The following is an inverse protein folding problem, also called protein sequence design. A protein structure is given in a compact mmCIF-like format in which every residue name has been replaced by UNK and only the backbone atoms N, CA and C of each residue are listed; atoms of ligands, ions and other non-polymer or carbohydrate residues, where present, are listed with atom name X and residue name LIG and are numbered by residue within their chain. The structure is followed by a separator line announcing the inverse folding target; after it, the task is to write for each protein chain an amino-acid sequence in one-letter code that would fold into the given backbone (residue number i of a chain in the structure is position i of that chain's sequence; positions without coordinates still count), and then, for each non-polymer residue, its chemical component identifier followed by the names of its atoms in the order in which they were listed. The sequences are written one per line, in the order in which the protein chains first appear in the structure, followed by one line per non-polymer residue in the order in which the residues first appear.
data_IF_592985681084
#
_entry.id   IF_592985681084
#
_cell.length_a   1.000
_cell.length_b   1.000
_cell.length_c   1.000
_cell.angle_alpha   90.00
_cell.angle_beta   90.00
_cell.angle_gamma   90.00
#
_symmetry.space_group_name_H-M   'P 1'
#
loop_
_entity.id
_entity.type
_entity.pdbx_description
1 polymer ?
#
# COMPACT_ATOMS: atom_id res chain seq x y z
N UNK A 1 7.90 -37.21 -6.44
CA UNK A 1 6.52 -36.64 -6.67
C UNK A 1 5.98 -36.52 -5.05
N UNK A 2 5.37 -35.46 -5.11
CA UNK A 2 4.65 -35.08 -3.75
C UNK A 2 5.43 -34.84 -2.67
N UNK A 3 5.33 -35.53 -1.38
CA UNK A 3 6.34 -35.30 -0.65
C UNK A 3 7.73 -35.86 -0.73
N UNK A 4 8.02 -36.77 -1.95
CA UNK A 4 8.97 -37.10 -2.33
C UNK A 4 10.07 -36.07 -3.33
N UNK A 5 10.97 -35.81 -3.37
CA UNK A 5 11.87 -35.68 -4.75
C UNK A 5 12.39 -36.54 -5.44
N UNK A 6 12.83 -36.48 -6.76
CA UNK A 6 13.35 -37.81 -7.19
C UNK A 6 14.79 -36.49 -8.62
N UNK A 7 16.19 -36.80 -8.57
CA UNK A 7 16.70 -36.38 -9.61
C UNK A 7 16.89 -36.60 -10.36
N UNK A 8 16.13 -35.44 -11.56
CA UNK A 8 16.32 -36.06 -13.43
C UNK A 8 18.20 -35.22 -13.45
N UNK A 9 18.46 -35.92 -14.87
CA UNK A 9 19.09 -35.17 -15.81
C UNK A 9 19.26 -33.29 -16.30
N UNK A 10 17.75 -34.03 -16.98
CA UNK A 10 17.21 -32.74 -18.01
C UNK A 10 15.81 -32.55 -18.15
N UNK A 11 15.16 -31.38 -18.01
CA UNK A 11 13.65 -31.92 -18.53
C UNK A 11 13.54 -30.78 -19.77
N UNK A 12 13.01 -30.93 -20.60
CA UNK A 12 12.31 -30.56 -21.98
C UNK A 12 11.51 -29.32 -21.59
N UNK A 13 10.68 -28.16 -21.74
CA UNK A 13 9.94 -27.47 -22.43
C UNK A 13 8.78 -27.87 -22.56
N UNK A 14 7.63 -26.99 -21.28
CA UNK A 14 5.82 -27.88 -21.09
C UNK A 14 6.00 -28.44 -19.73
N UNK A 15 7.29 -28.71 -19.36
CA UNK A 15 6.94 -29.66 -17.92
C UNK A 15 7.28 -28.54 -16.39
N UNK A 16 6.58 -29.05 -15.56
CA UNK A 16 6.55 -28.34 -13.66
C UNK A 16 8.10 -29.31 -13.52
N UNK A 17 9.21 -28.45 -13.13
CA UNK A 17 10.08 -28.96 -12.18
C UNK A 17 10.30 -28.49 -10.75
N UNK A 18 11.00 -28.86 -10.15
CA UNK A 18 11.40 -28.16 -8.68
C UNK A 18 12.92 -28.11 -8.66
N UNK A 19 13.33 -27.11 -8.68
CA UNK A 19 15.32 -26.53 -8.74
C UNK A 19 15.65 -26.51 -7.59
N UNK A 20 16.92 -26.98 -7.33
CA UNK A 20 17.66 -26.79 -6.48
C UNK A 20 18.62 -26.00 -6.31
N UNK A 21 18.98 -25.06 -5.54
CA UNK A 21 20.26 -24.23 -5.11
C UNK A 21 19.78 -22.86 -5.69
N UNK A 22 18.47 -22.42 -6.19
CA UNK A 22 18.42 -21.39 -6.61
C UNK A 22 17.22 -20.30 -6.07
N UNK A 23 17.75 -20.85 -4.62
CA UNK A 23 16.83 -20.38 -3.21
C UNK A 23 17.23 -18.82 -2.96
N UNK A 24 18.65 -19.16 -3.13
CA UNK A 24 19.60 -17.66 -2.99
C UNK A 24 19.13 -16.54 -3.47
N UNK A 25 19.38 -16.43 -5.12
CA UNK A 25 19.02 -16.01 -5.83
C UNK A 25 17.70 -15.36 -6.09
N UNK A 26 16.63 -16.23 -5.92
CA UNK A 26 15.14 -16.06 -6.38
C UNK A 26 14.56 -16.16 -5.14
N UNK A 27 13.57 -15.09 -4.84
CA UNK A 27 12.91 -14.67 -3.69
C UNK A 27 11.44 -15.48 -3.33
N UNK A 28 10.94 -14.81 -4.79
CA UNK A 28 9.02 -15.54 -4.88
C UNK A 28 9.38 -15.63 -6.47
N UNK A 29 9.26 -14.97 -7.52
CA UNK A 29 9.41 -15.27 -8.56
C UNK A 29 10.50 -14.36 -9.55
N UNK A 30 10.82 -15.44 -10.27
CA UNK A 30 11.71 -14.84 -11.60
C UNK A 30 11.88 -15.80 -12.43
N UNK A 31 12.60 -15.45 -14.01
CA UNK A 31 12.45 -16.16 -15.13
C UNK A 31 14.06 -16.36 -15.40
N UNK A 32 14.28 -17.84 -15.16
CA UNK A 32 15.71 -18.34 -15.55
C UNK A 32 16.25 -18.56 -16.91
N UNK A 33 17.14 -17.91 -17.66
CA UNK A 33 17.18 -17.83 -19.03
C UNK A 33 18.36 -18.03 -19.41
N UNK A 34 19.05 -18.85 -20.35
CA UNK A 34 20.48 -19.11 -20.99
C UNK A 34 20.92 -18.06 -22.29
N UNK A 35 20.53 -16.74 -22.39
CA UNK A 35 20.21 -15.77 -23.25
C UNK A 35 20.05 -14.67 -22.86
N UNK A 36 21.69 -13.84 -23.33
CA UNK A 36 21.78 -12.27 -22.30
C UNK A 36 20.73 -11.22 -23.11
N UNK A 37 19.70 -11.73 -24.25
CA UNK A 37 18.93 -10.45 -24.47
C UNK A 37 17.52 -11.09 -24.22
N UNK A 38 17.02 -11.88 -23.24
CA UNK A 38 15.85 -12.54 -23.17
C UNK A 38 15.53 -11.57 -21.89
N UNK A 39 14.32 -11.05 -22.21
CA UNK A 39 13.18 -10.04 -21.00
C UNK A 39 12.71 -10.85 -20.14
N UNK A 40 12.31 -11.00 -18.95
CA UNK A 40 11.42 -11.59 -17.71
C UNK A 40 10.27 -11.88 -18.07
N UNK A 41 9.75 -13.10 -18.03
CA UNK A 41 8.15 -13.28 -18.27
C UNK A 41 7.29 -12.90 -17.25
N UNK A 42 6.07 -12.47 -17.95
CA UNK A 42 5.42 -11.63 -17.02
C UNK A 42 5.08 -11.91 -15.58
N UNK A 43 5.41 -11.33 -14.41
CA UNK A 43 5.72 -11.19 -12.98
C UNK A 43 3.89 -11.55 -12.71
N UNK A 44 3.81 -12.28 -12.15
CA UNK A 44 2.70 -12.76 -11.24
C UNK A 44 2.63 -11.23 -10.43
N UNK A 45 1.45 -10.32 -10.28
CA UNK A 45 0.69 -9.01 -9.56
C UNK A 45 0.08 -9.68 -8.77
N UNK A 46 -0.15 -9.81 -7.63
CA UNK A 46 -0.69 -10.04 -6.65
C UNK A 46 -2.06 -9.03 -6.68
N UNK A 47 -3.21 -9.93 -6.56
CA UNK A 47 -4.17 -8.82 -6.70
C UNK A 47 -4.32 -8.56 -4.89
N UNK A 48 -3.51 -9.24 -4.25
CA UNK A 48 -4.24 -9.08 -2.75
C UNK A 48 -3.12 -8.08 -2.09
N UNK A 49 -3.14 -6.86 -1.99
CA UNK A 49 -2.30 -5.97 -0.82
C UNK A 49 -2.31 -6.33 0.42
N UNK A 50 -0.93 -6.60 0.85
CA UNK A 50 -1.07 -7.08 2.56
C UNK A 50 -1.27 -5.75 3.19
N UNK A 51 -2.56 -5.88 4.06
CA UNK A 51 -3.23 -4.76 4.29
C UNK A 51 -2.59 -4.71 5.70
N UNK A 52 -2.86 -6.28 6.45
CA UNK A 52 -2.95 -6.44 8.51
C UNK A 52 -1.55 -7.09 8.10
N UNK A 53 -0.81 -5.82 9.41
CA UNK A 53 0.45 -5.95 9.90
C UNK A 53 0.37 -6.14 11.13
N UNK A 54 1.32 -6.87 11.80
CA UNK A 54 1.97 -6.93 13.36
C UNK A 54 3.47 -6.98 13.18
N UNK A 55 3.74 -6.36 13.99
CA UNK A 55 5.23 -5.93 14.78
C UNK A 55 5.75 -7.34 15.32
N UNK A 56 6.62 -7.87 14.93
CA UNK A 56 7.01 -9.22 15.64
C UNK A 56 8.57 -8.55 16.13
N UNK A 57 9.33 -9.18 17.37
CA UNK A 57 10.14 -8.86 18.02
C UNK A 57 10.60 -10.28 18.74
N UNK A 58 11.94 -10.45 19.11
CA UNK A 58 11.97 -11.37 19.74
C UNK A 58 11.98 -11.36 21.17
N UNK A 59 12.06 -12.46 22.21
CA UNK A 59 11.90 -12.33 23.44
C UNK A 59 13.03 -11.93 24.02
N UNK A 60 14.00 -12.82 23.44
CA UNK A 60 15.64 -12.70 24.12
C UNK A 60 16.29 -12.07 22.38
N UNK A 61 17.01 -11.17 23.25
CA UNK A 61 17.82 -10.32 21.87
C UNK A 61 18.83 -10.94 21.28
N UNK A 62 19.59 -12.27 21.87
CA UNK A 62 20.17 -12.91 21.33
C UNK A 62 19.73 -13.89 19.99
N UNK A 63 18.37 -14.10 19.60
CA UNK A 63 18.02 -14.91 18.77
C UNK A 63 17.16 -14.32 17.78
N UNK A 64 17.41 -12.79 17.79
CA UNK A 64 17.31 -11.62 16.62
C UNK A 64 17.90 -12.77 15.15
N UNK A 65 19.33 -13.00 14.83
CA UNK A 65 19.61 -13.22 13.69
C UNK A 65 18.69 -14.45 13.34
N UNK A 66 18.31 -15.70 14.10
CA UNK A 66 17.58 -16.48 13.37
C UNK A 66 15.94 -16.19 13.09
N UNK A 67 15.42 -15.02 13.98
CA UNK A 67 14.42 -14.38 13.44
C UNK A 67 14.65 -13.65 12.20
N UNK A 68 15.46 -12.79 11.97
CA UNK A 68 15.75 -12.14 10.53
C UNK A 68 15.69 -13.38 9.27
N UNK A 69 16.47 -14.67 9.95
CA UNK A 69 16.52 -15.04 8.69
C UNK A 69 14.98 -15.98 8.47
N UNK A 70 14.91 -16.28 9.57
CA UNK A 70 13.22 -17.30 9.58
C UNK A 70 12.11 -16.23 9.00
N UNK A 71 12.24 -14.92 9.53
CA UNK A 71 11.20 -14.15 8.27
C UNK A 71 11.45 -14.23 6.63
N UNK A 72 12.93 -14.43 6.39
CA UNK A 72 13.12 -14.45 4.89
C UNK A 72 12.79 -15.51 4.49
N UNK A 73 12.91 -16.92 5.37
CA UNK A 73 12.38 -18.14 4.77
C UNK A 73 10.36 -18.01 4.70
N UNK A 74 9.90 -17.29 5.81
CA UNK A 74 8.21 -16.92 5.58
C UNK A 74 8.02 -16.29 4.22
N UNK A 75 9.20 -15.39 4.04
CA UNK A 75 8.45 -14.64 2.75
C UNK A 75 8.93 -15.06 1.25
N UNK A 76 9.93 -16.20 1.56
CA UNK A 76 10.10 -17.42 0.22
C UNK A 76 8.64 -18.47 0.38
N UNK A 77 8.52 -18.82 1.52
CA UNK A 77 7.36 -20.09 1.50
C UNK A 77 5.66 -19.32 1.10
N UNK A 78 5.65 -17.90 1.47
CA UNK A 78 3.94 -17.24 1.14
C UNK A 78 4.21 -16.66 0.07
N UNK A 79 3.99 -15.82 -1.03
CA UNK A 79 4.15 -15.04 -1.92
C UNK A 79 3.20 -14.30 -1.70
N UNK A 80 2.02 -13.88 -1.06
CA UNK A 80 1.02 -13.21 0.08
C UNK A 80 1.92 -12.44 1.03
N UNK A 81 2.62 -12.85 1.78
CA UNK A 81 3.38 -12.50 2.97
C UNK A 81 4.62 -11.25 2.06
N UNK A 82 4.28 -10.35 3.17
CA UNK A 82 5.37 -9.70 3.09
C UNK A 82 6.05 -8.67 4.35
N UNK A 83 7.37 -9.04 4.59
CA UNK A 83 8.36 -9.05 5.83
C UNK A 83 9.03 -8.01 4.96
N UNK A 84 9.14 -6.84 6.18
CA UNK A 84 10.06 -5.73 5.56
C UNK A 84 10.28 -4.95 7.13
N UNK A 85 11.72 -4.41 7.51
CA UNK A 85 11.87 -3.94 8.74
C UNK A 85 11.61 -2.47 8.50
N UNK A 86 10.79 -1.67 9.31
CA UNK A 86 10.48 -0.42 9.09
C UNK A 86 11.62 0.57 10.03
N UNK A 87 11.94 1.61 9.22
CA UNK A 87 12.76 2.90 9.53
C UNK A 87 12.90 2.76 11.34
N UNK A 88 11.83 2.45 11.82
CA UNK A 88 11.91 2.72 13.28
C UNK A 88 12.85 1.14 14.07
N UNK A 89 13.23 0.54 12.95
CA UNK A 89 13.83 -0.94 13.08
C UNK A 89 13.08 -2.09 13.71
N UNK A 90 11.75 -1.74 13.43
CA UNK A 90 10.29 -3.05 14.36
C UNK A 90 10.60 -4.31 12.50
N UNK A 91 10.78 -5.60 13.51
CA UNK A 91 10.13 -6.14 11.77
C UNK A 91 8.68 -6.52 11.92
N UNK A 92 8.00 -5.85 11.03
CA UNK A 92 6.83 -5.99 10.06
C UNK A 92 6.49 -7.55 9.52
N UNK A 93 5.97 -8.28 10.07
CA UNK A 93 4.82 -9.19 8.88
C UNK A 93 3.58 -8.83 8.57
N UNK A 94 3.58 -7.90 7.01
CA UNK A 94 2.30 -7.64 6.64
C UNK A 94 1.68 -9.22 5.85
N UNK A 95 0.17 -9.09 5.97
CA UNK A 95 -0.72 -10.55 5.06
C UNK A 95 -2.08 -9.89 4.97
N UNK A 96 -2.42 -10.52 3.96
CA UNK A 96 -4.11 -10.31 3.16
C UNK A 96 -4.46 -10.25 4.20
N UNK A 97 -4.95 -11.10 5.28
CA UNK A 97 -6.01 -10.80 6.63
C UNK A 97 -6.02 -11.36 7.58
N UNK A 98 -6.57 -11.45 8.68
CA UNK A 98 -6.35 -11.79 9.81
C UNK A 98 -5.77 -13.60 10.28
N UNK A 99 -6.89 -14.28 9.57
CA UNK A 99 -6.24 -15.69 9.60
C UNK A 99 -5.16 -15.90 8.98
N UNK A 100 -4.86 -15.46 7.68
CA UNK A 100 -3.54 -15.74 6.77
C UNK A 100 -2.87 -15.12 7.87
N UNK A 101 -2.02 -13.75 8.67
CA UNK A 101 -1.35 -13.43 9.34
C UNK A 101 -1.38 -14.38 10.76
N UNK A 102 -2.28 -15.04 11.05
CA UNK A 102 -2.15 -16.20 12.47
C UNK A 102 -1.32 -17.24 12.01
N UNK A 103 -1.59 -17.59 11.04
CA UNK A 103 -0.86 -18.82 10.24
C UNK A 103 0.85 -18.87 10.43
N UNK A 104 0.60 -17.10 9.57
CA UNK A 104 2.10 -17.00 8.87
C UNK A 104 2.83 -16.59 10.63
N UNK A 105 2.36 -16.07 11.51
CA UNK A 105 3.27 -16.77 12.92
C UNK A 105 3.12 -17.42 13.71
N UNK A 106 2.01 -18.36 13.36
CA UNK A 106 2.59 -19.90 13.92
C UNK A 106 3.76 -20.24 13.61
N UNK A 107 4.18 -20.35 12.00
CA UNK A 107 4.70 -21.07 10.91
C UNK A 107 6.18 -20.39 11.34
N UNK A 108 6.17 -19.15 11.83
CA UNK A 108 7.23 -18.44 11.81
C UNK A 108 8.10 -18.53 12.93
N UNK A 109 7.31 -19.29 14.38
CA UNK A 109 7.14 -19.30 15.36
C UNK A 109 7.34 -21.08 16.26
N UNK A 110 6.63 -22.15 15.04
CA UNK A 110 7.22 -23.42 15.13
C UNK A 110 8.05 -24.02 14.20
N UNK A 111 8.27 -23.36 13.15
CA UNK A 111 8.95 -24.14 12.04
C UNK A 111 9.93 -22.72 11.26
N UNK A 112 10.07 -21.78 10.95
CA UNK A 112 11.03 -20.91 10.77
C UNK A 112 11.89 -20.57 11.23
N UNK A 113 11.34 -20.04 12.73
CA UNK A 113 12.53 -19.25 13.34
C UNK A 113 12.58 -19.90 14.40
N UNK A 114 11.83 -20.62 15.09
CA UNK A 114 11.75 -21.97 16.05
C UNK A 114 12.48 -21.55 17.69
N UNK A 115 11.57 -20.01 17.69
CA UNK A 115 11.90 -18.90 18.84
C UNK A 115 10.51 -18.50 19.25
N UNK A 116 10.50 -18.32 20.76
CA UNK A 116 9.48 -17.85 21.01
C UNK A 116 9.20 -16.06 20.77
N UNK A 117 8.60 -15.83 20.48
CA UNK A 117 8.33 -14.34 19.46
C UNK A 117 7.31 -13.09 20.16
N UNK A 118 7.51 -12.06 20.36
CA UNK A 118 6.29 -11.15 20.93
C UNK A 118 5.45 -10.30 19.96
N UNK A 119 4.52 -10.81 19.15
CA UNK A 119 3.68 -10.47 18.69
C UNK A 119 2.88 -9.22 19.29
N UNK A 120 2.31 -8.09 18.59
CA UNK A 120 1.90 -6.71 18.59
C UNK A 120 -0.03 -7.38 18.22
N UNK A 121 -0.48 -5.96 18.62
CA UNK A 121 -1.94 -5.78 18.25
C UNK A 121 -1.74 -5.74 16.54
N UNK A 122 -2.58 -6.04 15.46
CA UNK A 122 -2.96 -6.40 14.57
C UNK A 122 -3.27 -4.92 14.04
N UNK A 123 -2.78 -4.56 13.01
CA UNK A 123 -3.13 -3.18 12.62
C UNK A 123 -2.99 -3.15 11.01
N UNK A 124 -3.91 -2.14 10.56
CA UNK A 124 -4.18 -1.77 9.72
C UNK A 124 -3.56 -0.94 9.16
N UNK A 125 -2.85 -0.84 7.66
CA UNK A 125 -2.26 0.19 6.81
C UNK A 125 -2.79 1.25 6.45
N UNK A 126 -3.27 2.61 6.99
CA UNK A 126 -3.56 3.81 6.21
C UNK A 126 -3.23 4.24 5.17
N UNK A 127 -3.91 5.26 4.33
CA UNK A 127 -3.20 5.96 3.09
C UNK A 127 -3.51 7.22 3.39
N UNK A 128 -2.74 8.53 3.20
CA UNK A 128 -3.03 9.76 3.14
C UNK A 128 -3.50 10.23 1.51
N UNK A 129 -4.27 11.42 1.79
CA UNK A 129 -4.96 11.84 0.73
C UNK A 129 -5.40 12.89 1.23
N UNK A 130 -5.65 14.15 -0.17
CA UNK A 130 -5.99 15.42 -0.09
C UNK A 130 -7.47 15.83 -0.71
N UNK A 131 -8.01 16.74 -0.21
CA UNK A 131 -9.44 16.41 -0.83
C UNK A 131 -9.75 17.96 -1.62
N UNK A 132 -8.95 19.04 -0.92
CA UNK A 132 -9.05 20.31 -1.70
C UNK A 132 -7.76 20.91 -2.71
N UNK A 133 -8.31 21.47 -3.47
CA UNK A 133 -7.48 22.09 -4.74
C UNK A 133 -6.62 23.46 -3.52
N UNK A 134 -5.35 23.41 -3.96
CA UNK A 134 -4.06 24.51 -3.83
C UNK A 134 -3.00 24.31 -4.62
N UNK A 135 -1.75 24.47 -4.22
CA UNK A 135 -0.55 23.62 -4.86
C UNK A 135 -0.83 22.13 -4.86
N UNK A 136 -1.24 21.46 -3.98
CA UNK A 136 -2.09 20.40 -4.42
C UNK A 136 -3.13 19.84 -4.51
N UNK A 137 -3.71 19.15 -5.86
CA UNK A 137 -4.95 18.88 -6.34
C UNK A 137 -5.36 17.14 -5.78
N UNK A 138 -6.15 16.77 -5.63
CA UNK A 138 -7.07 15.74 -5.59
C UNK A 138 -6.55 14.83 -6.78
N UNK A 139 -6.37 13.58 -7.02
CA UNK A 139 -6.28 12.64 -8.12
C UNK A 139 -7.83 11.49 -8.03
N UNK A 140 -8.39 11.30 -9.39
CA UNK A 140 -9.52 11.27 -9.47
C UNK A 140 -9.50 9.52 -9.10
N UNK A 141 -10.07 8.74 -8.27
CA UNK A 141 -9.76 7.44 -7.86
C UNK A 141 -9.95 6.44 -9.23
N UNK A 142 -10.49 6.80 -10.57
CA UNK A 142 -10.25 5.93 -11.63
C UNK A 142 -8.93 6.11 -12.09
N UNK A 143 -8.19 7.57 -12.27
CA UNK A 143 -6.86 7.31 -12.34
C UNK A 143 -6.02 7.01 -11.65
N UNK A 144 -6.25 7.14 -10.25
CA UNK A 144 -5.32 6.28 -8.90
C UNK A 144 -4.91 4.72 -9.72
N UNK A 145 -6.26 4.33 -9.80
CA UNK A 145 -6.63 2.68 -10.04
C UNK A 145 -5.43 2.32 -11.41
N UNK A 146 -5.52 3.45 -12.53
CA UNK A 146 -5.15 3.20 -13.74
C UNK A 146 -3.71 3.48 -13.27
N UNK A 147 -3.11 3.92 -12.49
CA UNK A 147 -1.54 3.85 -11.89
C UNK A 147 -1.34 2.84 -11.42
N UNK A 148 -2.27 2.29 -10.43
CA UNK A 148 -1.88 0.85 -9.65
C UNK A 148 -2.05 -0.12 -10.12
N UNK A 149 -2.70 -0.30 -11.74
CA UNK A 149 -2.89 -1.66 -12.40
C UNK A 149 -1.98 -1.34 -13.47
N UNK A 150 -0.77 -0.69 -13.68
CA UNK A 150 -0.32 -0.18 -14.60
C UNK A 150 -0.45 0.18 -15.95
N UNK A 151 -1.88 1.11 -16.24
CA UNK A 151 -1.93 1.24 -17.51
C UNK A 151 -1.62 2.30 -17.73
N UNK A 152 -1.33 3.43 -16.57
CA UNK A 152 -0.70 4.67 -16.69
C UNK A 152 0.55 4.85 -15.99
N UNK A 153 1.55 4.19 -17.19
CA UNK A 153 3.04 4.02 -16.02
C UNK A 153 4.34 4.85 -15.79
N UNK A 154 5.08 5.23 -15.64
CA UNK A 154 6.43 5.42 -15.16
C UNK A 154 7.19 5.72 -16.62
N UNK A 155 7.14 4.59 -16.92
CA UNK A 155 8.14 4.04 -18.42
C UNK A 155 7.29 3.73 -19.50
N UNK A 156 6.62 4.56 -19.34
CA UNK A 156 5.23 4.78 -20.64
C UNK A 156 6.59 5.99 -21.41
N UNK A 157 6.07 5.74 -22.70
CA UNK A 157 6.86 7.25 -23.46
C UNK A 157 5.76 9.00 -23.01
N UNK A 158 6.80 9.57 -22.52
CA UNK A 158 5.81 10.62 -22.05
C UNK A 158 4.41 11.06 -22.80
N UNK A 159 4.72 11.16 -24.38
CA UNK A 159 3.51 11.50 -25.33
C UNK A 159 2.61 10.59 -25.45
N UNK A 160 2.77 9.27 -25.46
CA UNK A 160 1.32 8.30 -25.60
C UNK A 160 0.56 8.08 -24.44
N UNK A 161 1.53 8.46 -22.94
CA UNK A 161 0.65 8.74 -21.27
C UNK A 161 0.25 9.82 -21.50
N UNK A 162 0.35 11.10 -22.35
CA UNK A 162 -0.19 12.70 -21.75
C UNK A 162 -1.25 12.14 -22.92
N UNK A 163 -1.57 11.90 -24.28
CA UNK A 163 -2.64 11.14 -24.52
C UNK A 163 -3.76 10.68 -23.96
N UNK A 164 -3.55 9.27 -23.33
CA UNK A 164 -4.30 8.63 -22.36
C UNK A 164 -5.01 9.68 -21.39
N UNK A 165 -4.11 10.16 -20.60
CA UNK A 165 -4.44 11.58 -19.46
C UNK A 165 -5.54 12.48 -20.46
N UNK A 166 -5.14 12.58 -21.56
CA UNK A 166 -6.16 13.68 -21.62
C UNK A 166 -7.51 12.98 -22.24
N UNK A 167 -7.75 11.79 -22.74
CA UNK A 167 -8.48 11.19 -23.45
C UNK A 167 -9.30 10.78 -22.69
N UNK A 168 -8.69 10.10 -21.64
CA UNK A 168 -9.94 8.96 -20.90
C UNK A 168 -9.86 9.88 -19.43
N UNK A 169 -8.94 10.97 -18.81
CA UNK A 169 -9.13 11.71 -17.87
C UNK A 169 -8.92 13.05 -17.50
N UNK A 170 -9.56 13.63 -18.49
CA UNK A 170 -9.65 14.97 -18.95
C UNK A 170 -8.46 15.75 -18.39
N UNK A 171 -7.69 15.47 -19.01
CA UNK A 171 -6.30 16.19 -18.30
C UNK A 171 -5.97 17.19 -19.61
N UNK A 172 -5.03 17.94 -19.37
CA UNK A 172 -4.59 18.87 -20.20
C UNK A 172 -3.17 18.42 -20.50
N UNK A 173 -2.79 17.86 -21.55
CA UNK A 173 -2.11 17.49 -22.98
C UNK A 173 -0.89 17.70 -22.72
N UNK A 174 -0.49 19.25 -21.78
CA UNK A 174 0.98 19.76 -21.94
C UNK A 174 1.26 19.70 -20.52
N UNK A 175 0.41 19.65 -19.76
CA UNK A 175 0.32 19.42 -18.49
C UNK A 175 0.86 18.35 -18.10
N UNK A 176 0.13 17.13 -19.02
CA UNK A 176 0.44 15.37 -18.86
C UNK A 176 2.16 14.91 -19.47
N UNK A 177 2.61 16.26 -20.35
CA UNK A 177 3.71 16.07 -20.68
C UNK A 177 4.77 16.06 -19.52
N UNK A 178 4.43 17.39 -18.74
CA UNK A 178 5.53 17.19 -17.83
C UNK A 178 5.20 17.04 -16.28
N UNK A 179 5.06 15.94 -16.08
CA UNK A 179 4.90 14.75 -15.05
C UNK A 179 6.73 14.21 -14.45
N UNK A 180 7.05 14.79 -13.83
CA UNK A 180 8.34 14.42 -13.46
C UNK A 180 8.45 13.18 -12.66
N UNK A 181 7.61 12.99 -11.91
CA UNK A 181 7.85 11.55 -11.35
C UNK A 181 6.02 10.67 -10.68
N UNK A 182 6.45 9.66 -10.53
CA UNK A 182 5.37 9.21 -10.11
C UNK A 182 5.67 8.32 -8.62
N UNK A 183 4.98 8.52 -7.07
CA UNK A 183 5.56 7.99 -6.18
C UNK A 183 4.25 7.34 -5.28
N UNK A 184 4.53 6.71 -4.29
CA UNK A 184 6.14 6.36 -3.60
C UNK A 184 6.80 5.38 -4.46
N UNK A 185 8.06 5.20 -4.37
CA UNK A 185 8.94 4.03 -5.60
C UNK A 185 8.50 4.14 -6.75
N UNK A 186 8.42 4.94 -7.41
CA UNK A 186 8.74 5.29 -8.80
C UNK A 186 7.21 5.08 -9.87
N UNK A 187 6.00 4.14 -8.52
CA UNK A 187 5.43 3.50 -9.38
C UNK A 187 3.79 4.01 -8.70
N UNK A 188 3.91 4.51 -7.28
CA UNK A 188 2.98 4.95 -6.57
C UNK A 188 1.60 5.79 -7.34
N UNK A 189 -0.06 5.48 -7.25
CA UNK A 189 -0.55 7.13 -7.39
C UNK A 189 -0.83 8.36 -6.86
N UNK A 190 0.64 8.91 -6.81
CA UNK A 190 0.97 10.26 -6.72
C UNK A 190 1.59 11.07 -8.03
N UNK A 191 1.83 12.24 -8.07
CA UNK A 191 2.05 12.84 -9.35
C UNK A 191 2.70 14.25 -8.60
N UNK A 192 3.98 14.22 -9.44
CA UNK A 192 4.48 15.55 -9.12
C UNK A 192 4.36 16.26 -11.05
N UNK A 193 3.96 17.72 -10.68
CA UNK A 193 3.87 17.86 -12.21
C UNK A 193 4.79 19.68 -12.06
N UNK A 194 5.26 19.91 -13.20
CA UNK A 194 6.15 20.80 -13.26
C UNK A 194 4.81 22.05 -14.07
N UNK A 195 4.62 22.97 -13.41
CA UNK A 195 4.07 24.28 -13.94
C UNK A 195 4.49 25.61 -13.96
N UNK A 196 6.07 25.55 -13.58
CA UNK A 196 6.62 26.39 -13.73
C UNK A 196 7.02 27.35 -15.30
N UNK A 197 7.40 28.58 -15.16
CA UNK A 197 7.23 29.06 -16.45
C UNK A 197 8.85 30.31 -16.84
N UNK A 198 9.82 29.94 -17.22
CA UNK A 198 11.06 30.99 -17.27
C UNK A 198 11.78 30.72 -16.00
N UNK A 199 11.85 29.77 -15.46
CA UNK A 199 13.14 29.69 -14.51
C UNK A 199 14.52 28.47 -14.84
N UNK A 200 15.34 29.48 -15.03
CA UNK A 200 16.88 28.86 -15.55
C UNK A 200 17.42 27.64 -14.17
N UNK A 201 17.89 27.35 -14.65
CA UNK A 201 18.58 25.61 -14.44
C UNK A 201 17.45 24.74 -13.05
N UNK A 202 16.20 24.98 -14.07
CA UNK A 202 15.60 23.74 -13.12
C UNK A 202 15.51 22.41 -13.23
N UNK A 203 16.24 21.97 -14.68
CA UNK A 203 16.88 20.67 -14.94
C UNK A 203 17.48 20.07 -13.83
N UNK A 204 18.04 21.05 -13.30
CA UNK A 204 19.82 20.29 -12.49
C UNK A 204 18.66 20.18 -11.19
N UNK A 205 17.78 21.10 -10.48
CA UNK A 205 17.43 20.64 -9.33
C UNK A 205 16.28 19.31 -9.61
N UNK A 206 16.04 19.13 -10.74
CA UNK A 206 14.84 17.92 -11.32
C UNK A 206 15.22 16.89 -9.78
N UNK A 207 16.29 16.12 -9.83
CA UNK A 207 16.80 15.28 -9.33
C UNK A 207 16.30 14.84 -8.05
N UNK A 208 16.85 16.22 -7.73
CA UNK A 208 16.88 16.11 -6.10
C UNK A 208 15.22 16.52 -5.25
N UNK A 209 14.59 17.19 -6.37
CA UNK A 209 12.98 16.88 -5.94
C UNK A 209 12.07 15.72 -6.12
N UNK A 210 12.80 15.13 -7.17
CA UNK A 210 12.10 13.90 -7.49
C UNK A 210 12.12 13.08 -6.15
N UNK A 211 13.92 13.29 -5.41
CA UNK A 211 14.31 12.37 -4.42
C UNK A 211 13.36 12.74 -2.77
N UNK A 212 13.18 14.43 -3.14
CA UNK A 212 12.31 14.67 -2.26
C UNK A 212 10.47 14.47 -2.18
N UNK A 213 10.26 13.96 -3.39
CA UNK A 213 9.14 13.41 -3.58
C UNK A 213 8.85 12.24 -3.19
N UNK A 214 9.61 11.17 -3.49
CA UNK A 214 9.63 9.80 -3.40
C UNK A 214 9.52 9.63 -1.82
N UNK A 215 10.28 10.25 -1.02
CA UNK A 215 10.51 10.52 0.23
C UNK A 215 9.17 10.84 1.42
N UNK A 216 8.12 12.02 0.63
CA UNK A 216 7.54 12.73 1.04
C UNK A 216 5.96 11.44 0.84
N UNK A 217 5.83 11.18 -0.28
CA UNK A 217 4.95 10.33 -0.54
C UNK A 217 4.78 9.15 0.32
N UNK A 218 6.15 8.28 0.61
CA UNK A 218 6.21 7.42 1.18
C UNK A 218 5.84 8.05 2.74
N UNK A 219 6.20 8.82 3.21
CA UNK A 219 5.72 9.76 4.73
C UNK A 219 5.22 10.41 5.09
N UNK A 220 3.60 10.26 5.05
CA UNK A 220 2.70 11.37 4.79
C UNK A 220 3.05 12.21 6.10
N UNK A 221 2.56 13.55 6.24
CA UNK A 221 2.38 14.78 6.92
C UNK A 221 1.85 14.15 8.29
N UNK A 222 0.67 13.37 8.53
CA UNK A 222 -0.04 13.14 9.82
C UNK A 222 0.58 12.14 10.43
N UNK A 223 0.49 10.54 10.02
CA UNK A 223 1.06 9.75 10.18
C UNK A 223 2.00 9.18 9.71
N UNK A 224 2.63 9.50 8.79
CA UNK A 224 3.81 8.73 8.92
C UNK A 224 3.32 7.79 7.50
N UNK A 225 1.99 7.47 6.52
CA UNK A 225 1.83 6.72 6.10
C UNK A 225 1.83 6.66 4.44
N UNK A 226 1.96 6.22 4.15
CA UNK A 226 2.29 6.54 2.42
C UNK A 226 0.75 7.02 1.91
N UNK A 227 1.46 8.11 1.33
CA UNK A 227 0.12 9.13 0.24
C UNK A 227 -0.61 8.12 -1.08
N UNK A 228 -1.37 8.62 -1.15
CA UNK A 228 -2.29 8.33 -1.85
C UNK A 228 -3.09 9.02 -2.75
N UNK A 229 -3.20 9.00 -4.23
CA UNK A 229 -4.31 10.16 -5.01
C UNK A 229 -4.13 11.47 -4.94
N UNK A 230 -2.53 12.20 -4.91
CA UNK A 230 -2.08 13.46 -4.86
C UNK A 230 -1.75 13.69 -5.89
N UNK A 231 -2.01 14.87 -6.47
CA UNK A 231 -0.76 15.79 -7.47
C UNK A 231 -0.48 17.12 -6.77
N UNK A 232 1.04 16.76 -7.14
CA UNK A 232 1.74 18.11 -6.62
C UNK A 232 2.19 18.76 -7.62
N UNK A 233 2.21 20.34 -7.86
CA UNK A 233 2.25 20.95 -8.93
C UNK A 233 3.26 22.15 -8.66
N UNK A 234 4.19 22.28 -9.23
CA UNK A 234 5.57 22.93 -8.99
C UNK A 234 4.78 23.63 -9.80
N UNK A 235 4.69 25.32 -8.92
CA UNK A 235 4.23 26.63 -9.47
C UNK A 235 5.42 27.76 -9.85
N UNK A 236 5.57 27.68 -9.68
CA UNK A 236 7.34 28.40 -9.36
C UNK A 236 8.78 28.24 -8.24
N UNK A 237 9.74 28.39 -8.82
CA UNK A 237 10.91 28.24 -8.07
C UNK A 237 12.34 29.26 -8.28
N UNK A 238 12.71 29.95 -7.66
CA UNK A 238 13.67 30.62 -7.23
C UNK A 238 14.34 30.50 -6.96
N UNK A 239 15.75 30.02 -7.85
CA UNK A 239 17.34 29.61 -7.52
C UNK A 239 17.98 30.59 -7.37
N UNK A 240 19.10 30.72 -6.54
CA UNK A 240 20.43 30.87 -6.33
C UNK A 240 21.56 30.78 -8.03
N UNK A 241 22.16 31.49 -7.76
CA UNK A 241 23.05 31.73 -9.74
C UNK A 241 23.77 30.16 -9.46
N UNK A 242 24.80 30.40 -8.42
CA UNK A 242 25.74 29.23 -8.04
C UNK A 242 25.30 28.13 -8.11
N UNK A 243 25.63 26.82 -8.58
CA UNK A 243 25.21 25.38 -8.18
C UNK A 243 25.55 24.78 -6.77
N UNK A 244 26.61 25.23 -6.37
CA UNK A 244 27.42 25.15 -5.06
C UNK A 244 25.61 25.37 -3.82
N UNK A 245 25.09 26.48 -4.12
CA UNK A 245 24.15 26.59 -3.63
C UNK A 245 22.97 25.72 -3.85
N UNK A 246 23.10 24.61 -4.63
CA UNK A 246 22.03 24.62 -5.49
C UNK A 246 21.83 22.86 -4.81
N UNK A 247 22.74 22.20 -4.10
CA UNK A 247 22.94 21.10 -3.98
C UNK A 247 21.84 20.05 -3.22
N UNK A 248 21.70 18.94 -3.20
CA UNK A 248 20.86 17.99 -2.82
C UNK A 248 20.60 18.44 -1.53
N UNK A 249 21.08 18.87 -0.82
CA UNK A 249 21.06 18.83 1.05
C UNK A 249 20.09 20.22 0.90
N UNK A 250 20.20 21.11 0.33
CA UNK A 250 19.76 22.34 0.57
C UNK A 250 17.77 22.09 -0.24
N UNK A 251 18.22 21.35 -1.24
CA UNK A 251 16.80 21.39 -2.43
C UNK A 251 15.63 20.06 -1.92
N UNK A 252 16.57 19.48 -0.98
CA UNK A 252 15.54 17.77 -0.85
C UNK A 252 14.46 18.36 0.46
N UNK A 253 15.31 18.80 1.40
CA UNK A 253 14.38 19.53 2.86
C UNK A 253 13.03 20.33 2.15
N UNK A 254 13.81 21.21 1.59
CA UNK A 254 13.00 22.45 1.02
C UNK A 254 11.86 22.34 0.17
N UNK A 255 12.21 21.23 -0.60
CA UNK A 255 11.14 20.83 -1.71
C UNK A 255 9.64 19.54 -0.56
N UNK A 256 10.55 18.55 0.39
CA UNK A 256 9.68 17.89 1.49
C UNK A 256 8.92 18.79 1.97
N UNK A 257 9.55 19.96 2.88
CA UNK A 257 8.83 20.50 3.42
C UNK A 257 7.72 21.66 2.86
N UNK A 258 7.67 21.86 1.50
CA UNK A 258 7.02 22.53 0.38
C UNK A 258 5.77 21.24 0.32
N UNK A 259 5.73 20.48 -0.19
CA UNK A 259 5.48 19.14 -0.12
C UNK A 259 4.02 19.02 0.47
N UNK A 260 4.70 18.97 1.79
CA UNK A 260 4.03 18.85 2.86
C UNK A 260 3.26 19.68 3.53
N UNK A 261 3.55 21.40 2.99
CA UNK A 261 2.68 22.84 3.68
C UNK A 261 1.51 22.19 2.47
N UNK A 262 1.48 22.26 1.28
CA UNK A 262 0.67 22.22 0.27
C UNK A 262 -0.11 20.69 -0.11
N UNK A 263 0.30 19.29 1.03
CA UNK A 263 -1.02 18.81 1.53
C UNK A 263 -1.73 19.16 2.80
N UNK A 264 -0.90 20.01 3.35
CA UNK A 264 -1.85 20.42 4.93
C UNK A 264 -2.69 21.23 4.32
N UNK A 265 -2.45 22.37 3.58
CA UNK A 265 -3.58 23.53 3.44
C UNK A 265 -4.92 22.58 2.29
N UNK A 266 -4.48 21.39 1.44
CA UNK A 266 -4.96 20.75 0.61
C UNK A 266 -6.19 20.10 1.37
N UNK A 267 -6.90 20.08 2.77
CA UNK A 267 -7.85 19.68 3.34
C UNK A 267 -7.31 18.13 3.28
N UNK A 268 -6.20 17.17 4.40
CA UNK A 268 -5.73 16.49 4.55
C UNK A 268 -7.09 15.29 4.77
N UNK A 269 -7.09 14.13 3.76
CA UNK A 269 -8.16 12.90 4.16
C UNK A 269 -7.25 11.68 4.67
N UNK A 270 -7.44 10.73 5.10
CA UNK A 270 -7.55 9.62 5.71
C UNK A 270 -8.30 8.74 5.05
N UNK A 271 -7.72 7.46 4.34
CA UNK A 271 -7.99 6.63 3.49
C UNK A 271 -7.94 5.00 4.33
N UNK A 272 -9.32 4.57 4.28
CA UNK A 272 -9.33 3.84 5.16
C UNK A 272 -9.21 2.10 4.17
N UNK A 273 -8.31 0.91 4.41
CA UNK A 273 -8.79 -0.29 3.21
C UNK A 273 -10.01 -1.07 3.38
N UNK A 274 -10.71 -1.39 2.68
CA UNK A 274 -11.92 -2.21 2.60
C UNK A 274 -11.69 -3.63 1.65
N UNK A 275 -12.59 -4.74 2.33
CA UNK A 275 -12.58 -5.73 1.95
C UNK A 275 -13.90 -5.51 1.47
N UNK A 276 -13.90 -6.48 -0.34
CA UNK A 276 -14.92 -6.89 -0.77
C UNK A 276 -14.94 -8.34 -0.19
N UNK A 277 -16.33 -8.30 0.85
CA UNK A 277 -16.69 -9.66 1.46
C UNK A 277 -17.61 -10.30 0.61
N UNK A 278 -17.35 -11.48 0.19
CA UNK A 278 -18.60 -12.48 -0.38
C UNK A 278 -18.94 -13.18 0.53
N UNK A 279 -19.94 -13.66 1.19
CA UNK A 279 -20.49 -14.77 2.00
C UNK A 279 -21.76 -15.80 1.30
N UNK A 280 -21.30 -17.25 1.54
CA UNK A 280 -22.11 -17.84 0.86
C UNK A 280 -23.00 -18.66 2.18
N UNK A 281 -23.94 -18.54 2.14
CA UNK A 281 -25.03 -18.94 3.42
C UNK A 281 -26.55 -19.47 2.74
N UNK A 282 -26.97 -20.51 3.33
CA UNK A 282 -28.34 -20.53 2.90
C UNK A 282 -29.51 -19.41 3.64
N UNK A 283 -30.36 -19.75 2.88
CA UNK A 283 -31.52 -18.55 3.08
C UNK A 283 -32.15 -18.34 4.53
N UNK A 284 -31.76 -19.44 5.23
CA UNK A 284 -32.35 -18.82 6.51
C UNK A 284 -31.24 -18.48 7.84
N UNK A 285 -29.97 -18.03 7.07
CA UNK A 285 -29.12 -17.42 7.83
C UNK A 285 -28.76 -16.36 7.49
N UNK A 286 -29.30 -15.45 6.06
CA UNK A 286 -29.13 -14.55 5.73
C UNK A 286 -29.22 -13.17 6.63
N UNK A 287 -30.50 -12.89 7.97
CA UNK A 287 -30.67 -12.69 8.48
C UNK A 287 -29.59 -11.86 10.03
N UNK A 288 -28.79 -12.83 10.09
CA UNK A 288 -27.60 -13.31 10.56
C UNK A 288 -26.07 -12.42 10.03
N UNK A 289 -26.00 -12.46 8.37
CA UNK A 289 -25.16 -11.51 8.20
C UNK A 289 -25.35 -10.20 7.94
N UNK A 290 -26.55 -9.63 7.83
CA UNK A 290 -27.09 -8.23 7.77
C UNK A 290 -26.89 -7.74 8.86
N UNK A 291 -27.41 -8.31 10.42
CA UNK A 291 -26.93 -8.25 11.59
C UNK A 291 -25.43 -7.83 11.93
N UNK A 292 -24.53 -8.83 11.23
CA UNK A 292 -23.16 -8.31 11.80
C UNK A 292 -22.78 -7.57 11.02
N UNK A 293 -22.75 -6.81 9.84
CA UNK A 293 -22.48 -6.31 8.70
C UNK A 293 -22.77 -4.70 9.41
N UNK A 294 -23.78 -4.70 9.78
CA UNK A 294 -24.43 -3.39 10.04
C UNK A 294 -23.80 -2.94 11.31
N UNK A 295 -23.42 -3.71 12.03
CA UNK A 295 -22.68 -3.65 13.88
C UNK A 295 -21.37 -3.05 12.91
N UNK A 296 -20.32 -3.43 11.84
CA UNK A 296 -19.30 -2.94 11.61
C UNK A 296 -19.37 -2.12 10.51
N UNK A 297 -20.18 -1.20 10.50
CA UNK A 297 -20.41 -0.25 9.23
C UNK A 297 -20.14 -1.00 7.57
N UNK A 298 -20.60 -2.38 7.47
CA UNK A 298 -20.29 -3.18 5.96
C UNK A 298 -21.67 -2.32 5.43
N UNK A 299 -21.49 -2.33 4.22
CA UNK A 299 -22.44 -2.01 3.42
C UNK A 299 -22.58 -3.02 1.98
N UNK A 300 -23.67 -3.61 2.16
CA UNK A 300 -24.09 -4.92 1.00
C UNK A 300 -24.50 -3.93 0.00
N UNK A 301 -23.50 -4.93 -1.04
CA UNK A 301 -23.85 -4.67 -2.53
C UNK A 301 -24.86 -4.90 -3.61
N UNK A 302 -24.37 -6.38 -2.81
CA UNK A 302 -26.01 -7.22 -3.60
C UNK A 302 -25.88 -8.41 -3.04
N UNK A 303 -27.37 -9.22 -3.51
CA UNK A 303 -27.41 -10.73 -3.28
C UNK A 303 -27.75 -11.61 -4.79
N UNK A 304 -26.64 -12.48 -4.59
CA UNK A 304 -26.96 -13.30 -5.86
C UNK A 304 -27.62 -14.88 -5.53
N UNK A 305 -28.60 -14.99 -5.85
CA UNK A 305 -28.95 -16.92 -5.83
C UNK A 305 -27.91 -17.83 -6.28
N UNK A 306 -27.45 -18.77 -6.03
CA UNK A 306 -27.05 -19.79 -6.73
C UNK A 306 -27.45 -20.50 -7.59
N UNK A 307 -27.77 -20.69 -8.94
CA UNK A 307 -28.65 -21.34 -9.56
C UNK A 307 -28.52 -22.73 -9.28
N UNK A 308 -29.59 -23.59 -9.02
CA UNK A 308 -29.66 -24.71 -8.58
C UNK A 308 -29.55 -25.02 -7.02
N UNK A 309 -28.41 -24.84 -6.55
CA UNK A 309 -29.12 -24.23 -5.12
C UNK A 309 -29.67 -23.54 -3.96
N UNK A 310 -30.00 -24.04 -2.47
CA UNK A 310 -30.61 -23.28 -1.79
C UNK A 310 -29.66 -22.44 -1.19
N UNK A 311 -28.74 -21.69 -1.81
CA UNK A 311 -27.36 -21.00 -1.44
C UNK A 311 -27.72 -19.30 -1.92
N UNK A 312 -27.32 -18.57 -0.99
CA UNK A 312 -27.08 -17.46 -1.69
C UNK A 312 -26.01 -16.70 -1.48
N UNK A 313 -25.57 -16.01 -2.23
CA UNK A 313 -23.83 -15.03 -1.91
C UNK A 313 -24.18 -13.73 -2.16
N UNK A 314 -24.29 -13.39 -0.98
CA UNK A 314 -24.39 -11.74 -0.42
C UNK A 314 -23.26 -11.13 -0.47
N UNK A 315 -23.03 -10.31 -1.24
CA UNK A 315 -21.63 -9.22 -1.39
C UNK A 315 -21.68 -8.05 -0.49
N UNK A 316 -20.76 -7.59 -0.15
CA UNK A 316 -20.29 -6.46 0.83
C UNK A 316 -19.09 -5.83 1.25
N UNK A 317 -18.96 -4.67 0.98
CA UNK A 317 -17.89 -3.58 1.60
C UNK A 317 -17.60 -3.84 3.01
N UNK A 318 -16.70 -4.47 3.64
CA UNK A 318 -16.37 -3.82 4.48
C UNK A 318 -15.10 -3.52 5.43
N UNK A 319 -14.90 -2.55 6.18
CA UNK A 319 -13.87 -1.81 6.38
C UNK A 319 -12.85 -2.77 7.19
N UNK A 320 -11.48 -2.74 6.70
CA UNK A 320 -10.81 -4.09 7.30
C UNK A 320 -10.22 -3.38 8.71
N UNK A 321 -10.27 -2.20 9.54
CA UNK A 321 -10.33 -2.13 10.61
C UNK A 321 -11.30 -2.55 11.52
N UNK A 322 -12.86 -3.08 11.32
CA UNK A 322 -13.82 -3.64 11.53
C UNK A 322 -14.20 -5.09 11.61
N UNK A 323 -12.54 -5.42 10.53
CA UNK A 323 -12.91 -7.20 10.28
C UNK A 323 -12.29 -7.70 11.28
N UNK A 324 -11.38 -7.64 12.36
CA UNK A 324 -10.98 -8.22 13.11
C UNK A 324 -11.98 -9.44 14.19
N UNK A 325 -12.19 -10.67 13.98
CA UNK A 325 -13.29 -10.99 14.85
C UNK A 325 -14.29 -11.28 13.78
N UNK A 326 -14.55 -10.73 12.95
CA UNK A 326 -15.94 -10.67 11.76
C UNK A 326 -15.72 -12.36 11.65
N UNK A 327 -15.37 -13.49 11.83
CA UNK A 327 -15.68 -14.71 10.94
C UNK A 327 -16.06 -15.66 12.06
N UNK A 328 -15.46 -15.32 13.68
CA UNK A 328 -16.29 -15.43 14.39
C UNK A 328 -17.66 -14.96 15.56
N UNK A 329 -17.70 -13.72 15.13
CA UNK A 329 -19.43 -13.39 15.21
C UNK A 329 -20.34 -13.82 14.22
N UNK A 330 -19.50 -13.87 12.71
CA UNK A 330 -20.38 -14.56 11.43
C UNK A 330 -20.81 -15.63 11.91
N UNK A 331 -20.02 -16.60 12.34
CA UNK A 331 -20.52 -18.16 12.98
C UNK A 331 -21.23 -18.10 13.57
N UNK A 332 -21.13 -16.96 15.06
CA UNK A 332 -21.89 -17.03 16.06
C UNK A 332 -23.43 -16.83 15.48
N UNK A 333 -23.51 -15.76 14.88
CA UNK A 333 -24.84 -14.82 14.29
C UNK A 333 -25.72 -16.14 12.77
N UNK A 334 -24.97 -16.64 12.70
CA UNK A 334 -25.25 -18.23 11.56
C UNK A 334 -25.05 -19.52 12.02
N UNK A 335 -25.41 -19.81 12.83
CA UNK A 335 -25.09 -21.09 13.71
C UNK A 335 -23.80 -21.85 13.07
N UNK A 336 -23.10 -21.04 12.23
CA UNK A 336 -21.86 -21.85 11.42
C UNK A 336 -22.21 -22.08 9.92
N UNK A 337 -23.07 -21.72 9.80
CA UNK A 337 -23.57 -22.13 8.28
C UNK A 337 -22.89 -20.98 7.22
N UNK A 338 -22.47 -19.71 7.72
CA UNK A 338 -22.09 -18.81 6.59
C UNK A 338 -20.41 -19.22 6.38
N UNK A 339 -19.92 -18.76 5.36
CA UNK A 339 -18.66 -19.26 4.71
C UNK A 339 -18.43 -17.74 4.05
N UNK A 340 -17.86 -17.06 4.67
CA UNK A 340 -16.93 -15.70 3.97
C UNK A 340 -15.66 -15.55 3.31
N UNK A 341 -15.86 -14.91 2.40
CA UNK A 341 -14.37 -15.32 1.59
C UNK A 341 -13.70 -13.58 2.21
N UNK A 342 -13.09 -12.76 2.23
CA UNK A 342 -12.71 -11.23 1.87
C UNK A 342 -11.28 -11.13 1.35
N UNK A 343 -11.48 -10.32 0.24
CA UNK A 343 -10.43 -10.12 -0.60
C UNK A 343 -10.16 -8.35 -0.34
N UNK A 344 -9.33 -7.85 -0.52
CA UNK A 344 -9.04 -6.64 -0.62
C UNK A 344 -9.61 -6.07 -1.83
N UNK A 345 -10.51 -4.55 -1.69
CA UNK A 345 -10.76 -4.05 -3.11
C UNK A 345 -10.48 -2.94 -3.43
N UNK A 346 -10.84 -1.66 -2.15
CA UNK A 346 -10.10 -0.64 -2.57
C UNK A 346 -9.71 -0.05 -1.23
N UNK A 347 -9.77 1.43 -1.30
CA UNK A 347 -9.05 2.30 -0.53
C UNK A 347 -10.15 2.99 -0.58
N UNK A 348 -10.86 3.47 0.55
CA UNK A 348 -11.91 4.13 0.69
C UNK A 348 -11.51 5.29 1.52
N UNK A 349 -11.84 6.62 1.16
CA UNK A 349 -11.53 7.71 1.84
C UNK A 349 -12.85 8.27 3.44
N UNK A 350 -12.29 8.14 4.25
CA UNK A 350 -12.80 8.59 5.51
C UNK A 350 -13.95 10.11 5.65
N UNK A 351 -15.07 9.58 6.18
CA UNK A 351 -15.06 10.93 6.53
C UNK A 351 -15.09 11.74 7.19
N UNK A 352 -14.50 13.58 6.36
CA UNK A 352 -14.07 14.40 7.37
C UNK A 352 -13.05 15.07 6.74
N UNK A 353 -11.91 15.82 7.51
CA UNK A 353 -10.80 16.04 7.01
C UNK A 353 -9.78 16.04 8.84
N UNK A 354 -8.64 15.36 8.46
CA UNK A 354 -7.97 14.94 9.11
C UNK A 354 -7.30 15.90 10.60
N UNK A 355 -7.36 17.23 10.29
CA UNK A 355 -7.11 18.35 11.08
C UNK A 355 -8.29 18.89 11.77
N UNK A 356 -9.27 18.49 11.39
CA UNK A 356 -10.44 19.63 11.91
C UNK A 356 -11.57 18.28 12.64
N UNK A 357 -11.77 17.08 12.25
CA UNK A 357 -12.62 16.23 12.79
C UNK A 357 -12.48 15.56 13.96
N UNK A 358 -12.88 15.58 14.84
CA UNK A 358 -12.49 15.20 16.18
C UNK A 358 -12.18 13.51 16.45
N UNK A 359 -13.21 12.91 15.06
CA UNK A 359 -12.80 11.63 15.16
C UNK A 359 -11.74 11.05 14.53
N UNK A 360 -11.37 11.91 13.65
CA UNK A 360 -10.13 11.67 13.00
C UNK A 360 -9.11 11.83 13.12
N UNK A 361 -8.99 12.59 13.94
CA UNK A 361 -7.51 13.29 14.74
C UNK A 361 -7.13 12.24 15.98
N UNK A 362 -8.57 11.87 16.80
CA UNK A 362 -8.41 11.03 17.58
C UNK A 362 -7.72 9.93 16.85
N UNK A 363 -7.91 9.10 15.48
CA UNK A 363 -7.27 8.00 14.89
C UNK A 363 -6.17 8.47 14.89
N UNK A 364 -5.45 9.77 14.06
CA UNK A 364 -4.60 9.90 14.00
C UNK A 364 -3.47 9.58 15.09
N UNK A 365 -3.79 10.95 16.12
CA UNK A 365 -3.14 10.69 17.46
C UNK A 365 -2.64 9.30 17.44
N UNK A 366 -3.89 8.17 17.78
CA UNK A 366 -3.63 6.85 17.91
C UNK A 366 -2.72 6.23 17.50
N UNK A 367 -2.24 6.84 16.09
CA UNK A 367 -1.63 5.69 14.88
C UNK A 367 0.19 6.71 15.44
N UNK A 368 -0.07 7.95 15.56
CA UNK A 368 1.08 9.14 16.10
C UNK A 368 1.73 8.12 17.35
N UNK A 369 0.71 7.72 18.23
CA UNK A 369 1.45 7.06 19.37
C UNK A 369 1.95 5.93 19.45
N UNK A 370 1.26 5.40 18.57
CA UNK A 370 1.66 3.79 18.29
C UNK A 370 3.16 3.58 17.81
N UNK A 371 3.47 4.86 16.46
CA UNK A 371 4.70 4.74 16.31
C UNK A 371 5.55 6.13 16.73
N UNK A 372 5.61 6.01 17.86
CA UNK A 372 6.09 6.71 18.80
C UNK A 372 6.86 8.26 18.43
N UNK A 373 5.62 8.99 17.53
CA UNK A 373 6.06 9.93 17.15
C UNK A 373 4.99 10.93 18.33
N UNK A 374 5.48 12.54 17.79
CA UNK A 374 5.33 13.70 18.76
C UNK A 374 3.36 13.36 18.46
N UNK A 375 2.88 13.56 19.95
CA UNK A 375 1.52 13.44 20.18
C UNK A 375 0.77 14.06 19.22
N UNK A 376 1.14 15.57 19.33
CA UNK A 376 0.48 16.57 18.40
C UNK A 376 0.92 16.88 17.00
N UNK A 377 -0.06 17.06 16.13
CA UNK A 377 -0.06 17.13 15.12
C UNK A 377 0.94 18.37 14.78
N UNK A 378 2.01 18.36 13.80
CA UNK A 378 2.90 19.38 13.24
C UNK A 378 1.76 20.48 12.96
N UNK A 379 1.84 21.65 13.68
CA UNK A 379 1.32 22.96 13.02
C UNK A 379 2.02 23.37 11.72
N UNK A 380 1.31 23.93 10.57
CA UNK A 380 1.45 24.34 9.54
C UNK A 380 2.37 25.15 9.43
N UNK A 381 3.21 25.92 10.47
CA UNK A 381 3.94 26.75 10.26
C UNK A 381 5.48 25.85 10.60
N UNK A 382 5.06 24.64 11.01
CA UNK A 382 6.68 24.29 10.75
C UNK A 382 7.53 23.99 9.53
N UNK A 383 6.39 23.79 8.30
CA UNK A 383 6.47 23.90 6.96
C UNK A 383 6.75 25.20 6.47
N UNK A 384 6.08 25.73 6.55
CA UNK A 384 6.03 26.94 5.72
C UNK A 384 7.22 27.67 6.60
N UNK A 385 8.12 28.52 5.16
CA UNK A 385 9.35 29.03 5.64
C UNK A 385 8.76 30.41 6.65
N UNK A 386 9.43 30.70 7.51
CA UNK A 386 9.33 31.86 8.79
C UNK A 386 9.86 33.12 7.75
N UNK A 387 9.20 33.54 7.51
CA UNK A 387 9.64 35.19 6.83
C UNK A 387 9.78 36.55 7.94
#
# INVERSE_FOLDING_TARGET
MGRYVEPIEDCPAGNIVGLVGIDQFLLKSGTITTSDSAHNLKVMKFSVSPVVQVAVECKNASDLPKLVEGLKRLSKSDPCVLCFTSDSGEHIVAGSGELHLEICLKDLEEDHAQIPIRKSDPVVQYKETIQAESSATPLGEDLSLAIENGKVGPRDEFKARARILSDEFEWDNQEARKIWAFGPDANGANLMVDLTKGVAYLSEIKDSCVAAFQWATREGVFTEENMRGCRFNILDVVLHADAIHRGGGQIIPACRSAIYAAAYVAQPGLMEPVYLVEITCPETAMGGIYSVLNKRRGHTIGEEQRPGTPMYVVKAHLPIAESFGFTADLRQATGGQAFPQSVFDHWQLMNGVSNEDPKLIEKVLSIRKRKGLKEEIPPLDRFLDRL
#
